data_IF_758387431845
#
_entry.id   IF_758387431845
#
_cell.length_a   1.000
_cell.length_b   1.000
_cell.length_c   1.000
_cell.angle_alpha   90.00
_cell.angle_beta   90.00
_cell.angle_gamma   90.00
#
_symmetry.space_group_name_H-M   'P 1'
#
loop_
_entity.id
_entity.type
_entity.pdbx_description
1 polymer ?
#
# COMPACT_ATOMS: atom_id res chain seq x y z
N UNK A 1 -20.44 -2.60 1.59
CA UNK A 1 -19.73 -3.35 0.18
C UNK A 1 -18.64 -4.27 0.57
N UNK A 2 -18.25 -5.60 0.11
CA UNK A 2 -17.16 -5.81 0.11
C UNK A 2 -16.22 -6.66 -1.25
N UNK A 3 -14.91 -6.18 -1.68
CA UNK A 3 -14.69 -6.58 -2.93
C UNK A 3 -13.34 -7.10 -2.80
N UNK A 4 -13.24 -8.50 -3.51
CA UNK A 4 -12.19 -9.69 -3.39
C UNK A 4 -11.64 -9.14 -4.52
N UNK A 5 -10.24 -9.02 -4.83
CA UNK A 5 -9.24 -8.85 -6.14
C UNK A 5 -8.25 -9.60 -6.51
N UNK A 6 -7.57 -10.03 -7.40
CA UNK A 6 -6.26 -10.22 -7.45
C UNK A 6 -5.89 -9.25 -8.44
N UNK A 7 -5.04 -9.24 -8.70
CA UNK A 7 -4.09 -8.09 -9.15
C UNK A 7 -2.93 -8.80 -9.98
N UNK A 8 -2.03 -8.66 -10.99
CA UNK A 8 -0.58 -8.96 -11.64
C UNK A 8 -0.01 -7.38 -11.89
N UNK A 9 0.83 -7.15 -11.54
CA UNK A 9 1.33 -5.87 -11.77
C UNK A 9 3.18 -5.86 -12.29
N UNK A 10 3.73 -4.94 -12.56
CA UNK A 10 5.32 -4.61 -12.31
C UNK A 10 5.81 -3.96 -10.93
N UNK A 11 6.56 -4.14 -10.12
CA UNK A 11 7.35 -3.69 -9.16
C UNK A 11 8.82 -3.59 -9.38
N UNK A 12 9.13 -2.52 -9.07
CA UNK A 12 10.39 -2.10 -8.98
C UNK A 12 10.82 -1.92 -7.22
N UNK A 13 12.33 -2.35 -6.74
CA UNK A 13 12.73 -2.33 -5.46
C UNK A 13 13.99 -2.02 -5.26
N UNK A 14 14.34 -0.80 -4.62
CA UNK A 14 16.35 -0.37 -3.98
C UNK A 14 15.93 -0.94 -2.62
N UNK A 15 16.58 -1.80 -2.42
CA UNK A 15 16.83 -1.78 -0.61
C UNK A 15 18.66 -1.56 -0.68
N UNK A 16 18.61 0.00 0.20
CA UNK A 16 20.38 -0.17 0.38
C UNK A 16 21.02 -0.83 1.38
N UNK A 17 19.99 -1.29 2.34
CA UNK A 17 20.50 -2.09 2.68
C UNK A 17 20.69 -4.19 2.65
N UNK A 18 20.47 -4.57 1.64
CA UNK A 18 20.79 -5.70 0.76
C UNK A 18 21.62 -5.22 -0.45
N UNK A 19 21.32 -4.28 -1.32
CA UNK A 19 22.20 -3.74 -2.41
C UNK A 19 22.09 -2.79 -2.93
N UNK A 20 22.89 -2.00 -3.53
CA UNK A 20 22.45 -0.85 -4.59
C UNK A 20 22.12 -0.37 -5.32
N UNK A 21 21.76 -1.55 -5.87
CA UNK A 21 21.12 -2.02 -7.13
C UNK A 21 19.53 -2.04 -6.96
N UNK A 22 18.87 -1.33 -8.75
CA UNK A 22 17.86 -1.95 -8.63
C UNK A 22 16.98 -2.72 -9.02
N UNK A 23 15.88 -3.60 -8.94
CA UNK A 23 15.45 -4.88 -8.93
C UNK A 23 14.04 -4.39 -9.30
N UNK A 24 13.89 -5.21 -10.61
CA UNK A 24 12.70 -4.95 -11.54
C UNK A 24 11.55 -6.42 -11.69
N UNK A 25 10.68 -6.59 -11.89
CA UNK A 25 9.64 -7.81 -11.91
C UNK A 25 8.41 -7.95 -11.45
N UNK A 26 8.10 -8.97 -11.56
CA UNK A 26 6.82 -9.42 -11.61
C UNK A 26 6.09 -9.25 -10.34
N UNK A 27 4.95 -8.41 -10.28
CA UNK A 27 4.10 -8.59 -8.45
C UNK A 27 2.93 -9.63 -8.43
N UNK A 28 2.48 -10.52 -7.87
CA UNK A 28 0.87 -10.80 -7.94
C UNK A 28 0.85 -10.32 -6.39
N UNK A 29 -0.61 -9.50 -6.33
CA UNK A 29 -1.30 -8.50 -5.39
C UNK A 29 -2.60 -9.43 -4.94
N UNK A 30 -3.10 -10.01 -4.09
CA UNK A 30 -4.55 -9.97 -3.37
C UNK A 30 -5.02 -9.31 -2.73
N UNK A 31 -6.59 -8.44 -2.74
CA UNK A 31 -6.81 -7.01 -2.38
C UNK A 31 -8.23 -7.61 -1.92
N UNK A 32 -8.66 -7.50 -0.35
CA UNK A 32 -9.39 -7.38 0.35
C UNK A 32 -10.34 -6.27 0.70
N UNK A 33 -11.25 -5.43 -0.23
CA UNK A 33 -11.57 -4.14 0.16
C UNK A 33 -13.03 -4.48 0.70
N UNK A 34 -13.45 -3.45 2.07
CA UNK A 34 -14.35 -3.49 2.64
C UNK A 34 -15.40 -2.40 3.08
N UNK A 35 -16.14 -1.84 2.59
CA UNK A 35 -16.33 -0.52 2.88
C UNK A 35 -17.62 -0.69 3.66
N UNK A 36 -18.10 -0.14 5.19
CA UNK A 36 -19.23 -0.65 5.48
C UNK A 36 -20.22 0.89 6.14
N UNK A 37 -21.02 1.57 5.63
CA UNK A 37 -21.79 2.18 6.32
C UNK A 37 -23.46 1.97 7.07
N UNK A 38 -23.04 2.25 8.26
CA UNK A 38 -23.95 2.22 9.34
C UNK A 38 -25.44 2.03 8.96
N UNK A 39 -26.01 3.71 8.12
CA UNK A 39 -27.03 3.95 7.95
C UNK A 39 -27.37 4.91 7.25
N UNK A 40 -28.24 5.42 6.16
CA UNK A 40 -28.40 6.17 5.02
C UNK A 40 -28.14 7.75 5.88
N UNK A 41 -28.10 8.07 7.51
CA UNK A 41 -27.75 8.96 8.17
C UNK A 41 -26.77 9.48 8.79
N UNK A 42 -25.82 8.30 8.38
CA UNK A 42 -24.54 9.06 8.88
C UNK A 42 -23.76 9.16 7.53
N UNK A 43 -23.15 10.51 7.79
CA UNK A 43 -21.80 10.89 7.18
C UNK A 43 -20.16 10.29 7.26
N UNK A 44 -20.49 9.09 8.34
CA UNK A 44 -19.32 8.49 8.32
C UNK A 44 -19.22 6.92 8.36
N UNK A 45 -18.06 6.44 7.85
CA UNK A 45 -18.45 4.78 6.79
C UNK A 45 -17.17 4.44 7.62
N UNK A 46 -16.91 3.26 7.05
CA UNK A 46 -15.84 2.46 7.99
C UNK A 46 -15.04 2.04 6.54
N UNK A 47 -13.72 1.83 6.14
CA UNK A 47 -12.92 1.54 5.20
C UNK A 47 -12.03 0.61 6.28
N UNK A 48 -11.96 -0.73 5.84
CA UNK A 48 -11.01 -2.04 5.74
C UNK A 48 -10.44 -2.34 4.78
N UNK A 49 -8.93 -2.72 4.78
CA UNK A 49 -8.78 -3.26 3.46
C UNK A 49 -6.94 -4.26 4.00
N UNK A 50 -7.26 -5.52 3.30
CA UNK A 50 -6.41 -5.93 3.68
C UNK A 50 -5.36 -6.83 2.25
N UNK A 51 -4.49 -6.63 2.26
CA UNK A 51 -3.73 -6.62 1.22
C UNK A 51 -2.33 -7.36 1.24
N UNK A 52 -2.05 -8.86 0.28
CA UNK A 52 -0.95 -9.60 0.45
C UNK A 52 -0.43 -9.31 -1.35
N UNK A 53 1.10 -8.95 -1.04
CA UNK A 53 1.93 -9.33 -2.45
C UNK A 53 2.99 -10.26 -2.49
N UNK A 54 3.29 -10.93 -3.34
CA UNK A 54 4.43 -11.06 -3.79
C UNK A 54 5.38 -10.56 -4.96
N UNK A 55 6.21 -10.29 -4.74
CA UNK A 55 7.23 -9.96 -5.85
C UNK A 55 8.55 -11.13 -6.44
N UNK A 56 8.84 -11.07 -7.65
CA UNK A 56 10.05 -11.91 -7.83
C UNK A 56 10.45 -10.82 -8.99
N UNK A 57 11.38 -10.55 -8.52
CA UNK A 57 12.57 -9.39 -9.42
C UNK A 57 13.99 -9.64 -9.70
N UNK A 58 14.31 -9.25 -10.44
CA UNK A 58 15.71 -9.42 -11.15
C UNK A 58 15.95 -7.88 -11.27
N UNK A 59 17.52 -7.80 -11.37
CA UNK A 59 18.71 -6.83 -11.77
C UNK A 59 18.48 -6.87 -12.54
N UNK A 60 19.38 -5.27 -13.35
CA UNK A 60 19.22 -5.24 -15.09
C UNK A 60 20.17 -6.32 -16.02
N UNK A 61 21.42 -7.09 -15.02
CA UNK A 61 22.71 -7.49 -15.14
C UNK A 61 21.73 -9.12 -15.56
N UNK A 62 20.45 -9.31 -15.10
CA UNK A 62 20.09 -10.65 -14.72
C UNK A 62 20.60 -11.85 -14.31
N UNK A 63 21.64 -11.30 -13.60
CA UNK A 63 22.79 -12.23 -12.41
C UNK A 63 22.15 -12.06 -10.92
N UNK A 64 21.04 -11.51 -11.01
CA UNK A 64 20.62 -11.53 -9.57
C UNK A 64 19.06 -11.06 -8.74
N UNK A 65 18.65 -11.94 -8.15
CA UNK A 65 17.57 -12.25 -8.00
C UNK A 65 16.66 -11.60 -6.49
N UNK A 66 15.71 -10.75 -6.51
CA UNK A 66 15.32 -10.70 -5.30
C UNK A 66 14.01 -11.13 -5.52
N UNK A 67 13.24 -11.86 -4.11
CA UNK A 67 12.17 -12.06 -3.56
C UNK A 67 11.58 -10.70 -2.69
N UNK A 68 10.34 -10.31 -3.16
CA UNK A 68 9.71 -9.46 -1.99
C UNK A 68 8.39 -9.51 -1.77
N UNK A 69 7.79 -9.62 -0.23
CA UNK A 69 6.55 -10.27 0.04
C UNK A 69 5.78 -9.27 1.51
N UNK A 70 4.63 -9.30 1.01
CA UNK A 70 4.52 -8.00 2.10
C UNK A 70 2.58 -8.54 2.63
N UNK A 71 2.50 -8.35 3.72
CA UNK A 71 0.72 -7.93 4.48
C UNK A 71 0.71 -6.74 4.73
N UNK A 72 -0.17 -5.92 4.03
CA UNK A 72 -0.58 -4.30 4.32
C UNK A 72 -2.38 -4.59 4.90
N UNK A 73 -2.20 -4.32 6.21
CA UNK A 73 -3.60 -4.34 7.11
C UNK A 73 -4.17 -2.55 6.68
N UNK A 74 -5.17 -1.65 6.94
CA UNK A 74 -5.96 -0.49 6.55
C UNK A 74 -6.74 -0.43 7.50
N UNK A 75 -7.27 0.49 8.49
CA UNK A 75 -8.26 0.89 9.03
C UNK A 75 -8.88 2.17 9.05
N UNK A 76 -9.19 2.27 8.61
CA UNK A 76 -10.14 4.22 8.81
C UNK A 76 -11.67 4.39 8.57
N UNK A 77 -11.60 5.49 8.86
CA UNK A 77 -12.85 6.22 9.17
C UNK A 77 -12.98 7.55 7.58
N UNK A 78 -14.10 7.10 6.68
CA UNK A 78 -14.09 8.40 5.72
C UNK A 78 -15.42 9.09 6.19
N UNK A 79 -15.41 10.30 5.86
CA UNK A 79 -16.68 11.54 6.02
C UNK A 79 -17.12 11.74 4.56
N UNK A 80 -18.32 11.50 4.66
CA UNK A 80 -18.44 11.77 3.89
C UNK A 80 -19.00 13.66 3.12
N UNK A 81 -18.53 14.00 2.68
CA UNK A 81 -18.23 15.92 2.35
C UNK A 81 -20.05 16.62 1.32
N UNK A 82 -19.85 15.97 0.34
CA UNK A 82 -20.88 15.99 -0.38
C UNK A 82 -21.19 15.55 -1.82
N UNK A 83 -22.50 15.70 -2.58
CA UNK A 83 -22.85 15.01 -3.77
C UNK A 83 -23.14 15.65 -4.47
N UNK A 84 -22.52 15.80 -5.76
CA UNK A 84 -22.91 16.29 -7.16
C UNK A 84 -23.57 15.50 -7.86
N UNK A 85 -25.21 16.18 -8.20
CA UNK A 85 -26.20 15.52 -8.82
C UNK A 85 -26.14 16.42 -10.06
N UNK A 86 -26.25 15.44 -11.02
CA UNK A 86 -26.38 14.96 -12.23
C UNK A 86 -27.61 14.64 -13.24
N UNK A 87 -28.05 14.77 -14.61
CA UNK A 87 -29.24 14.39 -14.96
C UNK A 87 -28.81 12.61 -15.64
N UNK A 88 -28.57 11.49 -14.22
CA UNK A 88 -28.56 10.70 -14.72
C UNK A 88 -27.19 9.89 -14.01
N UNK A 89 -26.04 10.92 -13.29
CA UNK A 89 -24.79 10.07 -12.58
C UNK A 89 -24.82 11.36 -11.37
N UNK A 90 -24.15 10.80 -10.56
CA UNK A 90 -23.80 11.21 -9.35
C UNK A 90 -22.80 11.11 -9.19
N UNK A 91 -21.27 12.48 -8.60
CA UNK A 91 -20.37 12.46 -8.18
C UNK A 91 -20.62 12.36 -6.49
N UNK A 92 -19.69 11.54 -5.70
CA UNK A 92 -19.34 11.43 -4.27
C UNK A 92 -18.31 11.86 -4.39
N UNK A 93 -17.72 12.56 -2.87
CA UNK A 93 -16.74 13.05 -2.63
C UNK A 93 -16.96 12.55 -0.81
N UNK A 94 -15.18 12.10 -0.73
CA UNK A 94 -15.08 11.59 0.77
C UNK A 94 -13.62 12.18 0.34
N UNK A 95 -13.39 12.38 2.41
CA UNK A 95 -12.31 12.66 3.14
C UNK A 95 -12.15 11.77 4.20
N UNK A 96 -11.21 11.40 4.60
CA UNK A 96 -10.59 10.00 6.21
C UNK A 96 -9.32 10.34 6.26
N UNK A 97 -9.17 9.32 7.43
CA UNK A 97 -8.15 9.18 7.96
C UNK A 97 -8.11 7.19 8.18
N UNK A 98 -6.83 7.01 7.96
CA UNK A 98 -6.25 5.25 8.24
C UNK A 98 -5.53 5.35 8.57
N UNK A 99 -5.25 4.57 9.97
CA UNK A 99 -3.78 3.19 10.20
C UNK A 99 -3.41 2.34 9.58
N UNK A 100 -2.39 2.55 8.82
CA UNK A 100 -1.69 1.90 7.63
C UNK A 100 -0.80 1.14 7.94
N UNK A 101 -1.14 -0.09 8.67
CA UNK A 101 0.51 -1.04 8.94
C UNK A 101 0.84 -2.42 8.42
N UNK A 102 2.15 -2.26 8.10
CA UNK A 102 2.69 -3.21 7.09
C UNK A 102 3.74 -4.07 7.39
N UNK A 103 3.66 -5.56 7.28
CA UNK A 103 4.64 -5.88 7.43
C UNK A 103 5.08 -7.22 6.08
N UNK A 104 6.50 -7.45 6.22
CA UNK A 104 7.12 -7.64 4.96
C UNK A 104 8.82 -8.35 5.15
N UNK A 105 8.73 -8.11 3.74
CA UNK A 105 10.47 -8.91 4.08
C UNK A 105 11.01 -8.90 2.15
N UNK A 106 12.42 -8.69 2.01
CA UNK A 106 12.62 -8.45 0.98
C UNK A 106 13.87 -9.50 1.17
N UNK A 107 13.90 -10.52 -0.11
CA UNK A 107 15.50 -11.18 0.16
C UNK A 107 16.24 -11.34 -0.89
N UNK A 108 17.46 -11.30 -1.19
CA UNK A 108 17.84 -11.09 -1.96
C UNK A 108 19.07 -12.07 -1.72
N UNK A 109 18.90 -12.89 -3.32
CA UNK A 109 19.37 -14.57 -3.44
C UNK A 109 20.87 -14.19 -3.50
N UNK A 110 21.57 -13.22 -3.92
CA UNK A 110 23.48 -12.75 -3.93
C UNK A 110 23.67 -12.55 -2.77
N UNK A 111 22.80 -11.65 -1.71
CA UNK A 111 23.98 -11.20 -0.69
C UNK A 111 23.79 -12.53 0.23
N UNK A 112 25.07 -13.08 0.83
CA UNK A 112 25.56 -13.97 1.49
C UNK A 112 25.28 -13.70 2.75
N UNK A 113 25.68 -12.24 2.89
CA UNK A 113 26.13 -11.87 4.61
C UNK A 113 24.83 -11.78 5.29
N UNK A 114 24.07 -10.52 4.69
CA UNK A 114 22.43 -10.39 5.39
C UNK A 114 21.70 -10.42 4.02
N UNK A 115 21.15 -11.67 3.88
CA UNK A 115 20.42 -11.88 2.53
C UNK A 115 19.00 -11.49 2.56
N UNK A 116 18.38 -11.03 3.90
CA UNK A 116 17.11 -10.69 4.18
C UNK A 116 17.19 -9.10 4.86
N UNK A 117 15.85 -8.96 4.19
CA UNK A 117 15.18 -7.36 5.00
C UNK A 117 14.23 -7.16 5.63
N UNK A 118 13.73 -7.24 6.84
CA UNK A 118 12.27 -6.89 7.14
C UNK A 118 11.82 -5.32 7.07
N UNK A 119 10.69 -5.56 6.62
CA UNK A 119 9.99 -4.47 6.60
C UNK A 119 8.90 -3.97 7.30
N UNK A 120 8.84 -3.47 8.51
CA UNK A 120 7.14 -3.25 9.05
C UNK A 120 7.07 -1.43 9.79
N UNK A 121 5.64 -1.39 9.20
CA UNK A 121 5.93 0.25 9.15
C UNK A 121 4.11 0.36 9.99
N UNK A 122 4.01 1.52 10.96
CA UNK A 122 2.76 1.70 11.31
C UNK A 122 2.36 3.55 11.05
N UNK A 123 1.42 3.55 9.88
CA UNK A 123 1.47 4.81 9.19
C UNK A 123 -0.09 5.78 9.90
N UNK A 124 0.04 6.44 9.79
CA UNK A 124 -1.15 7.31 10.09
C UNK A 124 -1.44 8.25 8.41
N UNK A 125 -2.72 8.05 7.65
CA UNK A 125 -2.97 8.18 6.59
C UNK A 125 -3.97 9.06 5.85
N UNK A 126 -3.97 10.38 6.00
CA UNK A 126 -4.84 10.79 5.19
C UNK A 126 -5.49 10.41 4.10
N UNK A 127 -6.25 10.21 3.77
CA UNK A 127 -7.25 9.93 2.40
C UNK A 127 -8.35 10.66 2.07
N UNK A 128 -8.15 10.89 0.36
CA UNK A 128 -9.60 11.30 -0.20
C UNK A 128 -10.29 10.87 -1.43
N UNK A 129 -11.64 10.22 -2.18
CA UNK A 129 -11.90 9.45 -2.67
C UNK A 129 -12.76 10.24 -3.24
N UNK A 130 -12.98 10.24 -4.96
CA UNK A 130 -14.30 10.53 -5.45
C UNK A 130 -14.93 9.69 -5.79
N UNK A 131 -16.26 9.41 -6.34
CA UNK A 131 -17.27 8.29 -6.86
C UNK A 131 -18.12 8.66 -7.75
N UNK A 132 -17.56 8.43 -8.83
CA UNK A 132 -19.05 8.98 -10.20
C UNK A 132 -19.91 7.83 -10.37
N UNK A 133 -20.83 7.29 -9.95
CA UNK A 133 -21.82 6.84 -10.18
C UNK A 133 -22.36 6.87 -11.49
N UNK A 134 -23.10 6.35 -12.90
CA UNK A 134 -23.81 6.29 -13.55
C UNK A 134 -25.20 5.40 -13.56
N UNK A 135 -26.48 6.34 -13.23
CA UNK A 135 -27.33 5.49 -13.11
C UNK A 135 -28.40 4.69 -14.19
N UNK A 136 -27.56 3.88 -14.98
CA UNK A 136 -28.10 3.13 -16.11
C UNK A 136 -28.63 2.12 -15.53
N UNK A 137 -29.42 1.46 -16.30
CA UNK A 137 -30.12 0.60 -16.57
C UNK A 137 -29.02 -0.98 -15.43
N UNK A 138 -27.79 -0.86 -15.65
CA UNK A 138 -27.28 -1.46 -15.07
C UNK A 138 -26.14 -0.40 -14.30
N UNK A 139 -26.38 0.00 -12.94
CA UNK A 139 -25.33 0.71 -12.72
C UNK A 139 -23.64 0.61 -12.40
N UNK A 140 -23.43 1.76 -13.63
CA UNK A 140 -21.31 1.45 -13.28
C UNK A 140 -21.04 2.67 -12.32
N UNK A 141 -19.91 2.67 -11.38
CA UNK A 141 -19.45 3.17 -10.52
C UNK A 141 -17.70 3.17 -10.88
N UNK A 142 -17.27 4.45 -10.87
CA UNK A 142 -15.86 4.97 -11.16
C UNK A 142 -15.53 5.61 -9.96
N UNK A 143 -14.60 4.95 -9.07
CA UNK A 143 -13.75 5.23 -7.92
C UNK A 143 -12.48 5.74 -7.47
N UNK A 144 -11.98 6.84 -7.61
CA UNK A 144 -10.44 6.91 -7.29
C UNK A 144 -9.98 7.36 -5.83
N UNK A 145 -9.35 6.89 -5.25
CA UNK A 145 -8.79 7.39 -3.59
C UNK A 145 -7.15 7.31 -4.28
N UNK A 146 -6.74 8.28 -3.41
CA UNK A 146 -5.26 8.79 -2.99
C UNK A 146 -5.42 8.45 -1.49
N UNK A 147 -3.94 8.07 -1.24
CA UNK A 147 -3.84 7.73 0.74
C UNK A 147 -2.31 8.75 0.24
N UNK A 148 -2.28 8.91 1.55
CA UNK A 148 -0.87 10.04 1.70
C UNK A 148 -0.62 9.50 3.22
N UNK A 149 0.48 8.88 3.47
CA UNK A 149 1.01 8.90 4.45
C UNK A 149 1.74 10.28 4.73
N UNK A 150 1.42 10.87 6.25
CA UNK A 150 2.34 11.93 6.35
C UNK A 150 2.87 11.56 7.80
N UNK A 151 2.69 10.83 8.84
CA UNK A 151 3.42 10.20 10.08
C UNK A 151 3.09 8.80 10.23
N UNK A 152 4.56 8.25 10.85
CA UNK A 152 4.38 6.73 11.01
C UNK A 152 5.71 6.51 12.30
N UNK A 153 5.57 5.60 12.18
CA UNK A 153 6.92 4.83 12.83
C UNK A 153 7.36 3.87 11.73
N UNK A 154 8.46 3.29 11.40
CA UNK A 154 9.60 2.14 10.51
C UNK A 154 10.24 1.43 11.10
N UNK A 155 10.51 0.14 11.38
CA UNK A 155 11.88 -0.41 11.18
C UNK A 155 12.72 -0.77 10.33
N UNK A 156 13.84 -0.34 11.34
CA UNK A 156 15.14 0.27 9.77
C UNK A 156 15.99 -0.09 10.51
N UNK A 157 17.43 -1.39 10.44
CA UNK A 157 18.54 -1.47 10.63
C UNK A 157 19.10 -0.45 10.63
N UNK A 158 20.01 0.17 11.07
CA UNK A 158 20.85 0.94 11.28
C UNK A 158 22.41 0.30 10.18
N UNK A 159 23.05 1.50 8.98
CA UNK A 159 23.50 1.24 8.51
C UNK A 159 24.96 0.26 8.76
N UNK A 160 25.26 -0.87 8.12
CA UNK A 160 26.31 -1.88 8.41
C UNK A 160 25.79 -2.45 9.80
N UNK A 161 24.54 -2.76 10.58
CA UNK A 161 24.07 -3.36 11.40
C UNK A 161 23.30 -4.68 10.90
N UNK A 162 24.12 -5.71 11.39
CA UNK A 162 23.27 -7.15 11.22
C UNK A 162 22.04 -7.43 11.98
N UNK A 163 21.27 -8.50 11.29
CA UNK A 163 20.09 -8.86 12.23
C UNK A 163 20.95 -9.27 13.52
N UNK A 164 21.63 -10.35 13.34
CA UNK A 164 22.41 -11.19 14.59
C UNK A 164 22.64 -9.91 15.68
N UNK A 165 22.96 -8.84 15.50
CA UNK A 165 23.70 -7.47 16.69
C UNK A 165 21.99 -7.02 16.92
N UNK A 166 21.08 -6.99 16.32
CA UNK A 166 19.90 -6.87 16.36
C UNK A 166 18.90 -7.80 17.39
N UNK A 167 19.06 -8.96 17.17
CA UNK A 167 17.50 -9.91 17.79
C UNK A 167 18.91 -10.96 18.28
N UNK A 168 20.06 -11.25 18.56
CA UNK A 168 20.97 -12.27 19.63
C UNK A 168 21.81 -11.54 20.32
N UNK A 169 22.31 -10.06 20.11
CA UNK A 169 23.08 -9.62 21.00
C UNK A 169 21.81 -8.09 21.51
N UNK A 170 21.27 -7.85 21.28
CA UNK A 170 20.03 -7.14 21.87
C UNK A 170 20.43 -5.81 21.32
N UNK A 171 20.92 -5.55 20.68
CA UNK A 171 21.33 -4.12 20.17
C UNK A 171 20.16 -3.34 19.43
N UNK A 172 18.89 -2.79 20.09
CA UNK A 172 17.89 -2.23 19.92
C UNK A 172 18.21 -0.65 19.16
N UNK A 173 19.37 0.21 19.43
CA UNK A 173 19.69 1.17 18.98
C UNK A 173 19.46 1.87 17.43
N UNK A 174 18.30 2.70 18.28
CA UNK A 174 17.68 3.30 16.55
C UNK A 174 16.81 2.33 15.44
N UNK A 175 16.68 1.22 16.42
CA UNK A 175 15.92 0.35 15.02
C UNK A 175 14.43 0.74 14.62
N UNK A 176 14.29 1.33 15.65
CA UNK A 176 12.41 2.07 15.59
C UNK A 176 12.25 3.59 15.04
N UNK A 177 12.02 3.81 14.08
CA UNK A 177 12.64 4.95 13.00
C UNK A 177 11.13 6.24 13.12
N UNK A 178 10.55 7.55 13.35
CA UNK A 178 9.90 8.02 13.47
C UNK A 178 10.08 8.48 11.71
N UNK A 179 8.85 8.45 11.67
CA UNK A 179 8.55 8.44 9.44
C UNK A 179 7.42 9.83 9.11
N UNK A 180 7.87 10.76 8.30
CA UNK A 180 7.33 11.77 7.63
C UNK A 180 7.33 11.93 6.85
N UNK A 181 6.62 12.42 5.95
CA UNK A 181 6.82 13.31 3.97
C UNK A 181 7.78 13.64 3.99
N UNK A 182 9.26 14.21 4.69
CA UNK A 182 10.32 14.41 4.78
C UNK A 182 11.23 13.33 4.29
N UNK A 183 11.09 12.49 5.30
CA UNK A 183 12.41 11.06 5.70
C UNK A 183 11.48 10.02 4.70
N UNK A 184 10.06 9.99 4.72
CA UNK A 184 9.28 8.63 3.76
C UNK A 184 8.24 8.94 3.20
N UNK A 185 8.49 10.01 1.99
CA UNK A 185 7.30 10.25 1.03
C UNK A 185 6.89 8.91 0.41
N UNK A 186 5.62 9.14 0.52
CA UNK A 186 4.89 7.67 0.19
C UNK A 186 3.34 8.00 -0.63
N UNK A 187 2.75 6.97 -1.32
CA UNK A 187 1.81 7.81 -1.63
C UNK A 187 0.93 6.82 -2.09
N UNK A 188 -0.28 5.84 -1.93
CA UNK A 188 -0.80 5.03 -2.80
C UNK A 188 -2.06 5.51 -3.18
N UNK A 189 -2.73 5.23 -4.49
CA UNK A 189 -3.69 5.61 -5.32
C UNK A 189 -4.19 4.50 -6.21
N UNK A 190 -5.65 4.18 -6.21
CA UNK A 190 -6.05 3.55 -6.60
C UNK A 190 -7.74 3.46 -7.44
N UNK A 191 -7.71 3.06 -8.55
CA UNK A 191 -9.28 3.52 -9.57
C UNK A 191 -9.70 2.42 -9.51
N UNK A 192 -10.91 2.36 -9.55
CA UNK A 192 -11.85 0.78 -9.81
C UNK A 192 -13.21 1.46 -10.46
N UNK A 193 -13.29 0.78 -11.29
CA UNK A 193 -14.74 0.22 -11.76
C UNK A 193 -15.25 -0.79 -11.13
N UNK A 194 -16.70 -0.14 -10.66
CA UNK A 194 -17.81 -1.37 -10.59
C UNK A 194 -18.49 -1.09 -11.64
N UNK A 195 -19.15 -2.52 -12.01
CA UNK A 195 -19.96 -2.81 -12.71
C UNK A 195 -21.11 -4.02 -11.97
N UNK A 196 -22.50 -3.71 -12.02
CA UNK A 196 -23.60 -4.32 -11.52
C UNK A 196 -24.40 -5.31 -12.38
N UNK A 197 -23.95 -6.58 -12.37
CA UNK A 197 -24.85 -7.06 -13.33
C UNK A 197 -25.37 -8.63 -12.82
N UNK A 198 -26.55 -8.90 -12.93
CA UNK A 198 -27.28 -9.84 -12.02
C UNK A 198 -27.05 -9.80 -11.01
N UNK A 199 -27.05 -8.76 -9.63
CA UNK A 199 -27.24 -8.72 -8.70
C UNK A 199 -25.81 -9.09 -8.31
N UNK A 200 -25.07 -9.65 -8.91
CA UNK A 200 -22.86 -9.18 -8.55
C UNK A 200 -22.59 -7.98 -8.99
N UNK A 201 -21.41 -7.71 -7.97
CA UNK A 201 -20.72 -6.43 -9.05
C UNK A 201 -19.36 -6.79 -9.28
N UNK A 202 -19.23 -6.83 -10.20
CA UNK A 202 -17.93 -7.18 -11.25
C UNK A 202 -17.10 -5.88 -10.83
N UNK A 203 -15.81 -6.16 -9.96
CA UNK A 203 -14.64 -4.47 -10.29
C UNK A 203 -13.39 -5.10 -10.70
N UNK A 204 -12.88 -4.21 -11.36
CA UNK A 204 -11.69 -3.55 -12.35
C UNK A 204 -10.87 -2.53 -11.63
N UNK A 205 -9.61 -2.63 -11.27
CA UNK A 205 -8.97 -1.75 -11.08
C UNK A 205 -7.83 -1.52 -11.63
N UNK A 206 -7.01 -0.18 -11.14
CA UNK A 206 -5.23 -0.22 -11.19
C UNK A 206 -4.92 0.56 -9.79
N UNK A 207 -3.82 -0.15 -8.99
CA UNK A 207 -3.27 -0.11 -7.89
C UNK A 207 -2.00 0.82 -8.30
N UNK A 208 -1.35 2.13 -8.13
CA UNK A 208 -0.17 2.47 -7.86
C UNK A 208 -0.20 2.78 -6.25
N UNK A 209 0.99 2.02 -5.83
CA UNK A 209 1.92 2.22 -4.44
C UNK A 209 3.08 2.65 -4.61
N UNK A 210 3.52 3.43 -4.10
CA UNK A 210 4.87 4.54 -3.93
C UNK A 210 5.43 4.32 -2.74
N UNK A 211 6.33 3.87 -2.58
CA UNK A 211 7.09 3.77 -1.18
C UNK A 211 8.14 4.75 -1.07
N UNK A 212 8.81 5.14 -0.37
CA UNK A 212 9.92 5.54 -0.47
C UNK A 212 10.58 5.76 1.36
N UNK A 213 11.89 5.67 1.72
CA UNK A 213 11.74 6.02 2.92
C UNK A 213 14.02 6.25 2.88
N UNK A 214 14.47 7.17 3.36
CA UNK A 214 15.45 7.77 3.58
C UNK A 214 15.91 7.57 5.34
N UNK A 215 16.66 6.92 5.26
CA UNK A 215 16.51 6.61 7.60
C UNK A 215 17.76 5.76 7.84
N UNK A 216 18.40 6.23 9.15
CA UNK A 216 19.65 5.08 9.46
C UNK A 216 20.71 4.76 8.26
N UNK A 217 21.00 6.16 7.25
CA UNK A 217 21.70 6.28 6.20
C UNK A 217 21.40 4.60 5.27
N UNK A 218 20.14 4.83 5.04
CA UNK A 218 19.67 3.90 4.33
C UNK A 218 18.38 4.39 3.65
N UNK A 219 18.46 3.93 2.31
CA UNK A 219 17.30 4.25 1.41
C UNK A 219 16.70 2.88 1.00
N UNK A 220 15.29 3.03 0.85
CA UNK A 220 14.27 2.31 -0.13
C UNK A 220 13.48 2.95 -0.81
N UNK A 221 13.31 2.17 -2.16
CA UNK A 221 12.07 2.61 -2.66
C UNK A 221 11.41 1.73 -3.41
N UNK A 222 10.14 1.20 -3.07
CA UNK A 222 9.13 0.04 -3.94
C UNK A 222 8.35 0.63 -4.25
N UNK A 223 7.69 0.53 -5.71
CA UNK A 223 6.49 0.98 -6.39
C UNK A 223 6.10 -0.35 -7.42
#
# INVERSE_FOLDING_TARGET
TNARMVGIGGAEVLDTYLSPLHYRGTELRYISHTLREKTDTTRLFHEIIHQGSLSLLENKSGYGGEMAGSYNFQYGWHWHLCDFHFKGSTLRLDVGGKIDANIGFIYNTRNSNNPAQARAYLNLTPTAAATYTLHWRHPLAVRYEVWLPVAGVMFSPNYGQSYYEIFSKGNYDHNVVPTWVGNAPSMRQMLTVDYCLWGTTLRAGYLGDYQQASVNHLKSHIY
#
